data_IF_242739187144
#
_entry.id   IF_242739187144
#
_cell.length_a   1.000
_cell.length_b   1.000
_cell.length_c   1.000
_cell.angle_alpha   90.00
_cell.angle_beta   90.00
_cell.angle_gamma   90.00
#
_symmetry.space_group_name_H-M   'P 1'
#
loop_
_entity.id
_entity.type
_entity.pdbx_description
1 polymer ?
#
# COMPACT_ATOMS: atom_id res chain seq x y z
N UNK A 1 44.84 4.31 9.43
CA UNK A 1 44.48 3.45 10.06
C UNK A 1 44.29 3.47 11.94
N UNK A 2 43.95 3.47 12.53
CA UNK A 2 43.86 3.38 14.04
C UNK A 2 43.44 2.35 14.24
N UNK A 3 44.19 1.28 15.73
CA UNK A 3 43.89 0.32 16.04
C UNK A 3 44.47 0.13 17.57
N UNK A 4 44.27 -0.47 18.13
CA UNK A 4 44.38 -1.09 19.52
C UNK A 4 44.17 -2.37 20.23
N UNK A 5 44.97 -2.90 20.61
CA UNK A 5 45.39 -4.04 21.62
C UNK A 5 45.59 -4.64 23.06
N UNK A 6 45.34 -5.54 23.42
CA UNK A 6 46.14 -5.61 24.55
C UNK A 6 47.86 -6.55 24.44
N UNK A 7 48.03 -6.67 23.58
CA UNK A 7 49.48 -6.98 22.67
C UNK A 7 49.45 -7.00 21.07
N UNK A 8 50.89 -6.15 20.92
CA UNK A 8 51.04 -6.20 19.40
C UNK A 8 52.93 -6.85 19.04
N UNK A 9 52.41 -7.64 18.40
CA UNK A 9 53.86 -8.68 17.85
C UNK A 9 53.89 -7.79 16.73
N UNK A 10 55.59 -7.92 16.35
CA UNK A 10 56.24 -7.66 14.80
C UNK A 10 57.07 -8.25 14.58
N UNK A 11 57.21 -9.14 13.80
CA UNK A 11 58.34 -9.52 12.94
C UNK A 11 58.82 -9.01 11.35
N UNK A 12 60.23 -8.74 11.88
CA UNK A 12 60.71 -7.63 11.29
C UNK A 12 61.40 -8.56 9.61
N UNK A 13 61.05 -9.93 10.06
CA UNK A 13 61.41 -11.08 9.09
C UNK A 13 60.63 -11.00 7.90
N UNK A 14 59.23 -11.27 8.43
CA UNK A 14 58.14 -11.40 7.24
C UNK A 14 57.27 -9.78 7.39
N UNK A 15 57.71 -9.16 7.94
CA UNK A 15 57.20 -7.95 7.99
C UNK A 15 55.71 -7.58 8.28
N UNK A 16 55.20 -8.82 9.25
CA UNK A 16 53.77 -8.85 9.82
C UNK A 16 53.73 -8.89 11.21
N UNK A 17 52.74 -7.80 10.90
CA UNK A 17 52.35 -7.09 12.80
C UNK A 17 51.09 -8.15 12.85
N UNK A 18 51.01 -8.95 14.45
CA UNK A 18 50.58 -10.02 15.10
C UNK A 18 49.47 -8.84 16.16
N UNK A 19 48.35 -8.93 16.08
CA UNK A 19 47.48 -8.22 17.41
C UNK A 19 46.83 -8.69 18.22
N UNK A 20 46.82 -9.29 19.32
CA UNK A 20 46.19 -10.04 20.40
C UNK A 20 45.49 -9.04 21.07
N UNK A 21 43.92 -9.96 22.31
CA UNK A 21 43.56 -9.53 22.53
C UNK A 21 43.18 -8.10 22.45
N UNK A 22 41.18 -7.93 22.46
CA UNK A 22 40.14 -6.52 22.02
C UNK A 22 40.44 -5.98 20.86
N UNK A 23 41.70 -7.17 19.90
CA UNK A 23 41.64 -6.04 18.76
C UNK A 23 40.66 -5.13 18.47
N UNK A 24 40.99 -3.72 18.32
CA UNK A 24 39.99 -2.97 17.26
C UNK A 24 40.76 -2.20 16.63
N UNK A 25 39.81 -2.32 15.18
CA UNK A 25 40.86 -0.89 14.09
C UNK A 25 39.47 -0.40 13.70
N UNK A 26 39.87 0.47 12.92
CA UNK A 26 39.16 1.51 12.09
C UNK A 26 40.47 2.46 10.87
N UNK A 27 39.58 1.68 10.34
CA UNK A 27 39.81 2.65 8.19
C UNK A 27 38.78 2.99 7.57
N UNK A 28 39.00 4.51 7.12
CA UNK A 28 37.94 5.31 6.49
C UNK A 28 36.55 4.90 6.91
N UNK A 29 36.32 4.92 7.84
CA UNK A 29 34.95 4.43 8.47
C UNK A 29 34.66 3.00 8.77
N UNK A 30 35.50 1.84 8.05
CA UNK A 30 35.36 0.81 8.88
C UNK A 30 35.69 0.22 10.36
N UNK A 31 34.88 -0.45 10.65
CA UNK A 31 35.41 -0.89 12.00
C UNK A 31 35.34 -2.65 12.43
N UNK A 32 36.16 -2.68 12.55
CA UNK A 32 37.17 -4.11 12.87
C UNK A 32 36.92 -4.49 14.18
N UNK A 33 36.51 -6.06 14.90
CA UNK A 33 36.62 -6.04 16.32
C UNK A 33 37.04 -7.61 16.40
N UNK A 34 38.33 -8.24 17.14
CA UNK A 34 38.44 -9.40 17.11
C UNK A 34 39.07 -9.90 18.11
N UNK A 35 39.59 -11.63 17.87
CA UNK A 35 40.57 -12.01 19.39
C UNK A 35 41.92 -11.68 18.98
N UNK A 36 42.07 -11.97 17.53
CA UNK A 36 43.41 -11.65 17.20
C UNK A 36 43.28 -11.09 15.68
N UNK A 37 44.27 -10.42 15.78
CA UNK A 37 44.82 -9.54 13.93
C UNK A 37 46.13 -9.86 13.49
N UNK A 38 46.01 -10.52 12.31
CA UNK A 38 47.33 -10.67 11.76
C UNK A 38 47.51 -9.93 10.30
N UNK A 39 48.05 -8.60 10.03
CA UNK A 39 48.41 -8.08 9.20
C UNK A 39 49.89 -8.16 8.67
N UNK A 40 50.09 -8.94 7.20
CA UNK A 40 51.12 -9.03 6.52
C UNK A 40 50.95 -7.46 5.57
N UNK A 41 52.22 -6.84 5.55
CA UNK A 41 52.13 -5.75 5.37
C UNK A 41 52.89 -6.08 3.70
N UNK A 42 53.70 -7.04 3.55
CA UNK A 42 54.31 -7.37 2.19
C UNK A 42 52.78 -7.40 0.97
N UNK A 43 52.06 -8.57 1.27
CA UNK A 43 50.91 -8.94 0.92
C UNK A 43 49.64 -7.59 1.05
N UNK A 44 49.54 -7.08 1.64
CA UNK A 44 48.54 -6.30 2.16
C UNK A 44 47.12 -6.95 2.61
N UNK A 45 47.47 -8.18 3.08
CA UNK A 45 46.38 -9.44 3.57
C UNK A 45 46.36 -8.60 4.90
N UNK A 46 44.87 -8.91 5.67
CA UNK A 46 44.52 -8.73 7.50
C UNK A 46 43.92 -9.80 7.71
N UNK A 47 44.20 -10.66 8.29
CA UNK A 47 43.49 -11.68 8.83
C UNK A 47 42.97 -11.35 10.48
N UNK A 48 41.35 -11.71 10.77
CA UNK A 48 41.01 -11.35 11.58
C UNK A 48 40.20 -12.96 11.90
N UNK A 49 40.72 -13.19 13.37
CA UNK A 49 40.18 -14.52 13.90
C UNK A 49 39.63 -14.81 15.67
N UNK A 50 38.35 -15.21 16.06
CA UNK A 50 37.73 -15.42 16.80
C UNK A 50 37.28 -14.08 17.22
N UNK A 51 35.50 -14.00 17.42
CA UNK A 51 34.55 -13.56 17.62
C UNK A 51 34.74 -12.04 16.34
N UNK A 52 34.82 -12.24 15.76
CA UNK A 52 35.07 -11.05 14.61
C UNK A 52 33.84 -10.41 14.30
N UNK A 53 34.28 -9.14 14.53
CA UNK A 53 32.78 -8.27 14.05
C UNK A 53 33.39 -7.19 13.24
N UNK A 54 32.80 -6.83 12.07
CA UNK A 54 32.82 -5.94 10.99
C UNK A 54 31.60 -4.56 10.77
N UNK A 55 32.10 -4.11 11.22
CA UNK A 55 30.83 -2.25 10.80
C UNK A 55 31.43 -1.46 9.79
N UNK A 56 30.79 -1.24 8.43
CA UNK A 56 30.98 -0.75 6.68
C UNK A 56 30.27 0.80 7.41
N UNK A 57 31.26 1.88 6.86
CA UNK A 57 30.53 2.77 6.95
C UNK A 57 28.75 3.12 6.34
N UNK A 58 28.27 2.77 5.56
CA UNK A 58 26.95 2.58 5.35
C UNK A 58 26.00 1.74 6.71
N UNK A 59 26.58 1.35 7.76
CA UNK A 59 25.90 0.74 9.17
C UNK A 59 25.51 -0.69 8.77
N UNK A 60 26.31 -1.25 7.82
CA UNK A 60 26.08 -2.82 7.90
C UNK A 60 26.86 -3.24 9.04
N UNK A 61 26.38 -4.49 9.54
CA UNK A 61 27.21 -5.30 10.51
C UNK A 61 27.29 -7.16 10.34
N UNK A 62 28.45 -7.55 10.06
CA UNK A 62 28.63 -8.62 9.85
C UNK A 62 29.68 -8.99 10.86
N UNK A 63 29.17 -10.49 11.41
CA UNK A 63 29.68 -11.47 12.28
C UNK A 63 30.02 -12.28 11.67
N UNK A 64 31.52 -13.11 12.26
CA UNK A 64 31.72 -14.16 11.44
C UNK A 64 33.44 -14.78 11.95
N UNK A 65 33.39 -16.47 11.79
CA UNK A 65 34.63 -16.90 12.77
C UNK A 65 35.95 -16.25 11.93
N UNK A 66 36.54 -16.52 10.50
CA UNK A 66 37.33 -15.63 10.20
C UNK A 66 37.06 -14.77 9.23
N UNK A 67 37.77 -13.53 8.91
CA UNK A 67 38.15 -13.22 7.83
C UNK A 67 39.51 -12.63 7.80
N UNK A 68 39.32 -12.42 6.06
CA UNK A 68 40.60 -12.84 5.39
C UNK A 68 39.73 -10.53 4.45
N UNK A 69 40.36 -10.07 4.55
CA UNK A 69 40.38 -8.83 4.31
C UNK A 69 41.37 -8.01 3.18
N UNK A 70 41.28 -7.31 2.49
CA UNK A 70 42.82 -6.33 1.79
C UNK A 70 43.20 -5.42 3.31
N UNK A 71 44.20 -4.86 3.01
CA UNK A 71 44.20 -3.51 3.92
C UNK A 71 43.59 -2.46 3.89
N UNK A 72 42.82 -2.10 2.92
CA UNK A 72 41.61 -1.54 2.67
C UNK A 72 40.95 -1.18 3.52
N UNK A 73 40.44 -2.98 4.00
CA UNK A 73 39.28 -3.13 4.59
C UNK A 73 37.95 -3.23 4.04
N UNK A 74 37.80 -3.36 2.46
CA UNK A 74 37.20 -2.79 1.64
C UNK A 74 36.70 -4.19 0.92
N UNK A 75 37.71 -5.20 0.89
CA UNK A 75 37.43 -6.29 -0.18
C UNK A 75 37.65 -7.90 0.88
N UNK A 76 37.36 -8.82 0.47
CA UNK A 76 37.91 -9.78 1.39
C UNK A 76 36.87 -10.86 1.47
N UNK A 77 37.32 -12.17 2.14
CA UNK A 77 36.65 -13.42 2.25
C UNK A 77 36.04 -13.28 4.10
N UNK A 78 35.12 -14.14 4.08
CA UNK A 78 34.59 -14.47 4.90
C UNK A 78 34.09 -15.63 5.53
N UNK A 79 33.94 -16.48 6.18
CA UNK A 79 33.47 -17.94 6.55
C UNK A 79 32.73 -17.92 7.38
N UNK A 80 31.37 -18.73 7.29
CA UNK A 80 30.64 -18.84 8.45
C UNK A 80 30.03 -17.73 9.07
N UNK A 81 29.67 -16.44 8.28
CA UNK A 81 29.30 -15.42 8.24
C UNK A 81 27.74 -15.27 8.78
N UNK A 82 26.66 -13.59 9.27
CA UNK A 82 25.94 -13.12 9.63
C UNK A 82 25.92 -11.72 9.41
N UNK A 83 25.46 -11.31 8.12
CA UNK A 83 25.31 -10.02 7.91
C UNK A 83 23.95 -9.53 8.27
N UNK A 84 23.79 -8.43 9.26
CA UNK A 84 22.54 -7.98 9.51
C UNK A 84 22.55 -6.14 9.15
N UNK A 85 22.03 -5.96 7.61
CA UNK A 85 21.94 -4.97 6.85
C UNK A 85 21.41 -3.77 7.64
N UNK A 86 21.70 -2.57 7.65
CA UNK A 86 20.61 -1.83 7.71
C UNK A 86 19.88 -1.63 7.86
N UNK A 87 19.28 -1.51 6.21
CA UNK A 87 17.78 -1.96 6.14
C UNK A 87 17.01 -2.86 6.84
N UNK A 88 17.65 -3.41 7.82
CA UNK A 88 17.06 -4.52 8.96
C UNK A 88 17.23 -5.72 7.97
N UNK A 89 17.57 -6.16 6.97
CA UNK A 89 17.78 -7.53 6.62
C UNK A 89 18.55 -8.40 7.46
N UNK A 90 18.66 -9.76 6.84
CA UNK A 90 19.53 -10.55 7.75
C UNK A 90 19.79 -11.55 6.93
N UNK A 91 21.21 -11.59 6.58
CA UNK A 91 22.38 -12.70 5.49
C UNK A 91 23.01 -13.47 6.36
N UNK A 92 22.84 -14.77 6.53
CA UNK A 92 23.26 -15.95 7.41
C UNK A 92 24.11 -16.60 5.95
N UNK A 93 25.08 -16.87 5.99
CA UNK A 93 25.59 -17.87 4.72
C UNK A 93 27.29 -18.22 5.67
N UNK A 94 27.76 -19.86 4.64
CA UNK A 94 28.64 -20.26 4.87
C UNK A 94 30.34 -20.03 4.25
N UNK A 95 29.56 -18.73 3.38
CA UNK A 95 31.16 -18.30 2.84
C UNK A 95 30.27 -17.02 2.16
N UNK A 96 31.33 -15.88 2.27
CA UNK A 96 31.09 -14.24 2.03
C UNK A 96 32.06 -14.20 1.57
N UNK A 97 32.15 -13.90 0.00
CA UNK A 97 33.19 -12.56 -0.77
C UNK A 97 32.50 -11.12 -0.89
N UNK A 98 33.19 -10.38 -0.66
CA UNK A 98 33.47 -9.10 -1.48
C UNK A 98 34.60 -8.37 -2.24
N UNK A 99 34.14 -8.39 -3.07
CA UNK A 99 35.03 -7.89 -4.11
C UNK A 99 34.60 -6.53 -5.08
N UNK A 100 35.23 -5.64 -5.11
CA UNK A 100 34.79 -4.30 -5.47
C UNK A 100 33.54 -3.62 -5.16
N UNK A 101 33.21 -3.52 -3.31
CA UNK A 101 32.54 -3.66 -2.79
C UNK A 101 31.01 -4.40 -2.63
N UNK A 102 30.94 -5.49 -4.01
CA UNK A 102 30.20 -6.10 -4.13
C UNK A 102 29.63 -7.70 -3.39
N UNK A 103 28.96 -7.48 -2.52
CA UNK A 103 28.83 -8.82 -1.66
C UNK A 103 28.25 -10.26 -2.31
N UNK A 104 29.41 -11.14 -2.49
CA UNK A 104 28.48 -12.49 -2.55
C UNK A 104 28.64 -13.77 -1.56
N UNK A 105 27.36 -13.96 -0.96
CA UNK A 105 26.92 -14.77 -0.14
C UNK A 105 26.64 -16.24 -0.97
N UNK A 106 27.55 -17.42 -0.50
CA UNK A 106 27.80 -18.64 -0.78
C UNK A 106 26.15 -20.15 0.28
N UNK A 107 25.38 -20.50 -0.33
CA UNK A 107 24.43 -21.36 0.72
C UNK A 107 23.95 -19.92 1.75
N UNK A 108 23.43 -19.22 1.20
CA UNK A 108 22.85 -18.39 2.12
C UNK A 108 21.25 -18.48 2.76
N UNK A 109 20.94 -18.06 3.98
CA UNK A 109 19.50 -17.66 4.12
C UNK A 109 19.19 -16.36 4.27
N UNK A 110 18.50 -15.80 3.69
CA UNK A 110 17.62 -14.36 3.87
C UNK A 110 16.28 -14.53 4.85
N UNK A 111 16.77 -13.52 5.67
CA UNK A 111 15.22 -12.86 6.33
C UNK A 111 15.47 -11.30 6.55
N UNK A 112 14.56 -10.78 6.58
CA UNK A 112 13.80 -9.63 7.45
C UNK A 112 13.30 -9.65 9.02
N UNK A 113 13.25 -11.35 8.57
CA UNK A 113 12.14 -11.72 10.26
C UNK A 113 13.30 -11.24 11.36
N UNK A 114 12.81 -10.87 12.75
CA UNK A 114 13.97 -11.02 13.76
C UNK A 114 14.21 -12.61 14.50
N UNK A 115 15.33 -13.03 14.44
CA UNK A 115 16.02 -14.16 14.69
C UNK A 115 15.69 -14.88 16.21
N UNK A 116 15.81 -12.99 16.82
CA UNK A 116 15.76 -13.71 18.47
C UNK A 116 14.16 -13.23 18.88
N UNK A 117 13.92 -13.48 20.24
CA UNK A 117 13.14 -13.13 20.59
C UNK A 117 13.43 -11.57 21.16
N UNK A 118 12.63 -11.17 22.26
CA UNK A 118 13.26 -10.00 22.76
C UNK A 118 13.55 -10.63 24.56
N UNK A 119 13.36 -11.33 24.67
CA UNK A 119 14.74 -12.35 25.63
C UNK A 119 16.00 -12.65 25.20
N UNK A 120 16.51 -12.29 23.73
CA UNK A 120 17.66 -13.08 23.16
C UNK A 120 17.48 -14.43 22.72
N UNK A 121 16.05 -15.30 22.84
CA UNK A 121 16.75 -16.70 22.79
C UNK A 121 16.45 -16.84 21.12
N UNK A 122 17.22 -17.93 20.39
CA UNK A 122 16.84 -18.21 18.84
C UNK A 122 15.74 -18.54 18.79
N UNK A 123 14.84 -17.26 17.64
CA UNK A 123 13.36 -17.53 17.05
C UNK A 123 14.08 -18.05 15.43
N UNK A 124 12.43 -18.94 15.32
CA UNK A 124 13.17 -19.09 13.68
C UNK A 124 12.15 -18.21 13.18
N UNK A 125 12.16 -17.44 11.81
CA UNK A 125 11.99 -16.79 11.24
C UNK A 125 10.83 -17.01 10.75
N UNK A 126 9.43 -16.31 10.81
CA UNK A 126 8.28 -16.72 10.08
C UNK A 126 8.63 -17.30 8.60
N UNK A 127 9.47 -16.32 7.98
CA UNK A 127 9.84 -16.54 6.57
C UNK A 127 10.74 -16.51 6.22
N UNK A 128 11.60 -16.95 4.98
CA UNK A 128 13.21 -17.33 4.56
C UNK A 128 13.16 -17.54 3.32
N UNK A 129 14.32 -16.88 2.64
CA UNK A 129 14.77 -17.38 1.81
C UNK A 129 16.18 -18.12 1.60
N UNK A 130 16.27 -19.29 1.12
CA UNK A 130 17.62 -20.28 1.35
C UNK A 130 17.64 -19.77 -0.38
N UNK A 131 19.08 -19.78 -0.51
CA UNK A 131 19.69 -19.42 -2.06
C UNK A 131 21.12 -20.30 -2.15
N UNK A 132 21.27 -20.67 -3.18
CA UNK A 132 22.75 -21.15 -3.75
C UNK A 132 23.81 -20.04 -3.60
N UNK A 133 23.52 -19.10 -3.95
CA UNK A 133 24.38 -17.92 -4.16
C UNK A 133 23.16 -16.39 -3.81
N UNK A 134 23.71 -15.64 -3.02
CA UNK A 134 23.49 -14.44 -2.61
C UNK A 134 24.04 -13.01 -3.04
N UNK A 135 23.83 -12.07 -4.45
CA UNK A 135 24.74 -10.85 -4.19
C UNK A 135 23.65 -9.74 -3.97
N UNK A 136 25.07 -8.87 -3.51
CA UNK A 136 24.05 -7.52 -2.83
C UNK A 136 25.26 -6.41 -3.53
N UNK A 137 24.95 -6.24 -4.13
CA UNK A 137 25.61 -4.84 -5.02
C UNK A 137 25.17 -3.38 -4.07
N UNK A 138 25.84 -2.44 -3.40
CA UNK A 138 25.49 -0.74 -2.74
C UNK A 138 25.14 -0.75 -3.81
N UNK A 139 25.24 -0.68 -5.11
CA UNK A 139 25.15 -0.16 -6.19
C UNK A 139 23.55 -0.17 -6.59
N UNK A 140 23.07 -1.38 -6.42
CA UNK A 140 21.68 -1.90 -7.07
C UNK A 140 20.69 -1.66 -5.78
N UNK A 141 19.51 -0.93 -6.16
CA UNK A 141 18.13 -1.31 -5.16
C UNK A 141 17.99 -2.51 -4.66
N UNK A 142 18.27 -3.29 -5.02
CA UNK A 142 18.51 -4.87 -4.68
C UNK A 142 18.93 -6.00 -4.88
N UNK A 143 18.83 -7.38 -3.39
CA UNK A 143 19.60 -8.27 -3.79
C UNK A 143 19.09 -9.31 -4.55
N UNK A 144 19.97 -10.15 -5.21
CA UNK A 144 19.81 -11.05 -6.57
C UNK A 144 19.83 -12.10 -5.83
N UNK A 145 19.33 -13.13 -5.58
CA UNK A 145 19.07 -14.22 -5.22
C UNK A 145 19.06 -15.61 -6.47
N UNK A 146 20.08 -16.63 -6.78
CA UNK A 146 20.41 -17.68 -7.49
C UNK A 146 19.86 -19.11 -6.56
N UNK A 147 19.43 -19.80 -7.61
CA UNK A 147 18.74 -21.01 -6.81
C UNK A 147 18.17 -21.03 -5.63
N UNK A 148 16.87 -19.70 -5.54
CA UNK A 148 16.23 -19.71 -4.04
C UNK A 148 15.18 -20.41 -4.22
N UNK A 149 15.13 -20.71 -2.37
CA UNK A 149 13.55 -21.57 -2.23
C UNK A 149 13.11 -20.99 -1.43
N UNK A 150 12.21 -20.37 -1.19
CA UNK A 150 11.20 -19.91 -0.63
C UNK A 150 10.76 -20.66 0.99
N UNK A 151 10.32 -20.36 2.35
CA UNK A 151 10.32 -21.01 3.45
C UNK A 151 9.73 -20.34 3.71
N UNK A 152 8.58 -20.26 4.29
CA UNK A 152 7.18 -19.99 5.08
C UNK A 152 6.81 -21.29 5.67
N UNK A 153 6.83 -21.09 7.16
CA UNK A 153 6.59 -21.32 8.77
C UNK A 153 7.05 -22.75 8.85
N UNK A 154 8.44 -22.97 7.75
CA UNK A 154 9.16 -23.98 7.61
C UNK A 154 8.75 -25.17 6.55
N UNK A 155 7.47 -24.64 5.71
CA UNK A 155 7.59 -25.61 4.49
C UNK A 155 8.05 -24.91 3.37
N UNK A 156 8.75 -25.62 2.33
CA UNK A 156 9.53 -25.43 1.11
C UNK A 156 8.68 -24.63 -0.28
N UNK A 157 8.62 -23.66 -0.59
CA UNK A 157 7.58 -23.39 -1.42
C UNK A 157 8.78 -22.86 -2.71
N UNK A 158 8.73 -23.49 -3.82
CA UNK A 158 9.45 -23.49 -5.10
C UNK A 158 9.41 -21.96 -5.35
N UNK A 159 10.74 -21.56 -5.71
CA UNK A 159 10.49 -19.94 -6.76
C UNK A 159 11.32 -20.21 -7.90
N UNK A 160 11.12 -18.83 -8.69
CA UNK A 160 11.76 -18.91 -10.11
C UNK A 160 13.84 -18.91 -9.55
N UNK A 161 14.23 -19.83 -10.63
CA UNK A 161 15.80 -20.16 -10.03
C UNK A 161 16.52 -18.44 -10.40
N UNK A 162 16.34 -17.57 -10.65
CA UNK A 162 16.75 -16.60 -10.03
C UNK A 162 15.71 -15.50 -10.12
N UNK A 163 15.95 -14.72 -8.84
CA UNK A 163 15.08 -13.50 -8.93
C UNK A 163 15.28 -12.20 -8.00
N UNK A 164 14.80 -11.26 -7.36
CA UNK A 164 15.66 -9.93 -7.06
C UNK A 164 14.51 -9.82 -5.76
N UNK A 165 14.89 -9.00 -4.75
CA UNK A 165 14.12 -8.52 -4.30
C UNK A 165 14.45 -7.08 -3.65
N UNK A 166 14.04 -5.76 -3.23
CA UNK A 166 14.22 -4.82 -2.88
C UNK A 166 14.69 -4.39 -1.72
N UNK A 167 15.79 -3.78 -1.88
CA UNK A 167 16.67 -3.70 -0.15
C UNK A 167 15.77 -2.13 0.21
N UNK A 168 15.89 -2.31 1.96
CA UNK A 168 14.67 -0.99 2.41
C UNK A 168 13.69 -0.75 2.25
N UNK A 169 13.51 0.08 2.85
CA UNK A 169 12.06 0.67 2.69
C UNK A 169 11.58 1.64 0.97
N UNK A 170 12.65 1.90 0.43
CA UNK A 170 12.55 2.26 -0.98
C UNK A 170 12.29 1.48 -2.04
N UNK A 171 10.97 2.24 -2.65
CA UNK A 171 10.43 0.75 -3.32
C UNK A 171 11.17 0.54 -4.50
N UNK A 172 11.55 -0.68 -5.05
CA UNK A 172 11.71 -1.17 -6.22
C UNK A 172 10.96 -1.66 -7.14
N UNK A 173 10.88 -1.21 -8.42
CA UNK A 173 10.28 -2.21 -9.35
C UNK A 173 10.82 -3.75 -9.40
N UNK A 174 9.91 -4.37 -9.31
CA UNK A 174 10.26 -6.33 -9.31
C UNK A 174 9.13 -6.78 -9.02
N UNK A 175 9.08 -8.33 -9.30
CA UNK A 175 8.12 -9.34 -9.34
C UNK A 175 8.11 -9.56 -7.69
N UNK A 176 6.43 -9.49 -7.33
CA UNK A 176 5.72 -9.48 -6.00
C UNK A 176 5.45 -11.05 -6.19
N UNK A 177 5.52 -11.46 -4.69
CA UNK A 177 4.86 -12.56 -3.81
C UNK A 177 4.10 -13.19 -5.01
N UNK A 178 3.75 -14.66 -5.69
CA UNK A 178 2.79 -14.85 -6.53
C UNK A 178 1.88 -15.08 -4.89
N UNK A 179 0.23 -15.00 -5.79
CA UNK A 179 -0.57 -15.64 -4.99
C UNK A 179 -1.54 -16.92 -5.72
N UNK A 180 -1.90 -17.67 -5.25
CA UNK A 180 -2.61 -18.64 -5.15
C UNK A 180 -3.61 -18.80 -4.63
N UNK A 181 -4.69 -19.07 -5.36
CA UNK A 181 -6.26 -19.40 -5.24
C UNK A 181 -7.08 -20.64 -5.87
N UNK A 182 -8.10 -21.31 -5.07
CA UNK A 182 -8.46 -22.37 -5.61
C UNK A 182 -10.21 -22.14 -5.65
N UNK A 183 -11.05 -21.72 -6.39
CA UNK A 183 -12.42 -21.28 -7.12
C UNK A 183 -12.63 -22.64 -7.96
N UNK A 184 -14.65 -22.93 -7.45
CA UNK A 184 -15.38 -23.59 -7.85
C UNK A 184 -15.38 -23.08 -9.45
N UNK A 185 -15.57 -21.90 -9.35
CA UNK A 185 -15.64 -21.16 -10.61
C UNK A 185 -14.56 -20.81 -11.67
N UNK A 186 -13.50 -20.48 -11.42
CA UNK A 186 -11.92 -20.56 -12.17
C UNK A 186 -11.42 -21.69 -12.23
N UNK A 187 -11.28 -22.37 -11.46
CA UNK A 187 -10.29 -23.93 -11.08
C UNK A 187 -9.78 -23.06 -9.82
N UNK A 188 -8.22 -24.09 -10.06
CA UNK A 188 -7.15 -22.83 -9.46
C UNK A 188 -6.26 -22.33 -10.40
N UNK A 189 -5.90 -21.09 -9.73
CA UNK A 189 -5.72 -19.81 -9.75
C UNK A 189 -4.03 -19.52 -9.68
N UNK A 190 -3.14 -18.64 -10.18
CA UNK A 190 -1.81 -18.17 -10.31
C UNK A 190 -1.96 -16.94 -10.59
N UNK A 191 -1.92 -16.26 -9.68
CA UNK A 191 -1.40 -14.74 -10.00
C UNK A 191 0.06 -14.05 -9.41
N UNK A 192 1.22 -13.54 -10.42
CA UNK A 192 2.25 -13.27 -9.89
C UNK A 192 2.24 -11.68 -10.33
N UNK A 193 2.20 -10.42 -9.19
CA UNK A 193 2.44 -9.33 -9.29
C UNK A 193 3.56 -8.68 -10.00
N UNK A 194 3.62 -7.86 -10.80
CA UNK A 194 4.68 -7.46 -11.41
C UNK A 194 4.46 -6.12 -10.90
N UNK A 195 5.53 -5.47 -9.93
CA UNK A 195 5.60 -4.07 -9.26
C UNK A 195 6.20 -2.68 -10.33
N UNK A 196 5.78 -1.38 -10.94
CA UNK A 196 7.32 -0.92 -11.48
C UNK A 196 6.68 0.39 -10.75
N UNK A 197 8.00 0.78 -10.14
CA UNK A 197 8.13 1.99 -9.73
C UNK A 197 8.48 3.06 -10.75
N UNK A 198 8.30 3.90 -11.00
CA UNK A 198 7.69 5.03 -11.44
C UNK A 198 8.80 6.25 -11.10
N UNK A 199 8.04 6.39 -9.85
CA UNK A 199 8.89 7.46 -9.34
C UNK A 199 8.67 7.11 -7.47
N UNK A 200 9.46 7.84 -6.56
CA UNK A 200 8.91 7.50 -5.34
C UNK A 200 7.81 7.68 -4.82
N UNK A 201 7.05 8.41 -5.37
CA UNK A 201 5.12 8.60 -4.88
C UNK A 201 4.69 8.48 -6.46
N UNK A 202 4.77 7.34 -7.02
CA UNK A 202 4.26 6.73 -8.34
C UNK A 202 4.90 5.38 -8.73
N UNK A 203 3.77 4.22 -9.02
CA UNK A 203 4.10 3.01 -8.97
C UNK A 203 2.80 2.60 -9.81
N UNK A 204 3.07 1.80 -10.50
CA UNK A 204 2.39 0.71 -11.34
C UNK A 204 2.43 -0.78 -10.65
N UNK A 205 1.41 -1.83 -10.82
CA UNK A 205 1.26 -2.91 -10.68
C UNK A 205 0.43 -3.23 -11.56
N UNK A 206 1.63 -4.25 -12.40
CA UNK A 206 1.25 -5.53 -13.19
C UNK A 206 0.35 -6.67 -12.79
N UNK A 207 -1.07 -6.91 -12.78
CA UNK A 207 -0.64 -9.01 -12.13
C UNK A 207 -1.95 -9.39 -13.56
N UNK A 208 -0.60 -10.37 -14.12
CA UNK A 208 -1.22 -11.41 -14.50
C UNK A 208 -1.98 -12.93 -14.03
N UNK A 209 -3.34 -12.58 -13.99
CA UNK A 209 -3.94 -14.09 -13.29
C UNK A 209 -4.28 -15.29 -14.76
N UNK A 210 -3.88 -16.40 -14.30
CA UNK A 210 -3.69 -17.72 -14.66
C UNK A 210 -4.61 -18.92 -14.00
N UNK A 211 -6.14 -18.89 -15.16
CA UNK A 211 -6.76 -19.67 -14.34
C UNK A 211 -6.39 -21.37 -15.33
N UNK A 212 -7.51 -21.95 -14.79
CA UNK A 212 -7.48 -23.85 -15.22
C UNK A 212 -8.51 -23.63 -16.07
N UNK A 213 -10.15 -22.96 -15.54
CA UNK A 213 -11.13 -23.65 -15.90
C UNK A 213 -11.39 -22.20 -16.75
N UNK A 214 -10.96 -21.31 -16.90
CA UNK A 214 -11.35 -19.95 -17.57
C UNK A 214 -10.17 -19.39 -18.10
N UNK A 215 -10.23 -18.47 -19.32
CA UNK A 215 -8.79 -17.40 -19.78
C UNK A 215 -8.33 -16.49 -18.90
N UNK A 216 -7.19 -16.30 -19.01
CA UNK A 216 -6.46 -15.14 -18.09
C UNK A 216 -7.01 -14.11 -18.15
N UNK A 217 -6.67 -13.35 -17.19
CA UNK A 217 -7.05 -12.08 -16.89
C UNK A 217 -5.83 -11.20 -16.71
N UNK A 218 -6.07 -9.68 -16.32
CA UNK A 218 -4.74 -8.93 -16.36
C UNK A 218 -5.51 -7.92 -15.41
N UNK A 219 -4.64 -7.36 -14.23
CA UNK A 219 -5.01 -6.57 -13.39
C UNK A 219 -4.05 -5.58 -13.74
N UNK A 220 -4.48 -4.37 -13.34
CA UNK A 220 -3.74 -3.06 -13.66
C UNK A 220 -4.23 -2.06 -12.31
N UNK A 221 -3.04 -1.65 -11.18
CA UNK A 221 -3.34 -0.63 -10.56
C UNK A 221 -2.33 0.34 -10.91
N UNK A 222 -2.46 1.90 -10.53
CA UNK A 222 -1.68 2.58 -10.79
C UNK A 222 -1.85 3.74 -9.77
N UNK A 223 -0.84 4.26 -8.70
CA UNK A 223 -0.86 5.13 -7.73
C UNK A 223 -0.23 6.28 -7.45
N UNK A 224 -0.55 7.30 -7.70
CA UNK A 224 -0.12 8.45 -7.55
C UNK A 224 -0.05 9.44 -6.12
N UNK A 225 0.74 10.04 -5.34
CA UNK A 225 0.95 10.51 -4.16
C UNK A 225 2.09 11.80 -4.73
N UNK A 226 0.67 13.23 -4.56
CA UNK A 226 1.62 14.74 -4.83
C UNK A 226 1.30 15.09 -3.70
N UNK A 227 1.80 16.56 -3.63
CA UNK A 227 1.76 17.80 -2.66
C UNK A 227 -0.22 17.90 -2.37
N UNK A 228 -0.78 18.03 -3.51
CA UNK A 228 -2.07 18.15 -3.08
C UNK A 228 -3.22 17.18 -2.82
N UNK A 229 -2.61 15.72 -3.03
CA UNK A 229 -3.54 14.49 -2.89
C UNK A 229 -3.26 13.03 -3.06
N UNK A 230 -3.57 12.32 -2.76
CA UNK A 230 -3.39 10.75 -3.00
C UNK A 230 -5.00 10.39 -4.82
N UNK A 231 -4.43 9.75 -5.40
CA UNK A 231 -5.01 8.84 -6.58
C UNK A 231 -4.74 7.57 -6.94
N UNK A 232 -5.68 6.75 -7.10
CA UNK A 232 -5.56 5.37 -7.36
C UNK A 232 -6.24 5.00 -8.96
N UNK A 233 -6.07 4.24 -10.10
CA UNK A 233 -6.68 3.60 -10.77
C UNK A 233 -6.07 2.18 -10.86
N UNK A 234 -7.54 1.80 -11.15
CA UNK A 234 -7.33 0.52 -11.34
C UNK A 234 -8.24 -0.39 -12.54
N UNK A 235 -7.98 -1.55 -12.87
CA UNK A 235 -8.84 -1.96 -14.09
C UNK A 235 -8.13 -3.29 -14.22
N UNK A 236 -9.48 -4.45 -14.16
CA UNK A 236 -9.48 -5.90 -14.80
C UNK A 236 -9.83 -5.90 -15.82
N UNK A 237 -8.95 -6.52 -16.51
CA UNK A 237 -9.70 -6.81 -18.00
C UNK A 237 -9.35 -8.77 -18.25
N UNK A 238 -10.21 -9.17 -18.95
CA UNK A 238 -10.39 -10.99 -19.01
C UNK A 238 -11.11 -11.01 -20.89
N UNK A 239 -10.84 -12.14 -21.34
CA UNK A 239 -11.75 -12.33 -22.78
C UNK A 239 -12.19 -13.73 -21.99
N UNK A 240 -13.98 -13.71 -21.93
CA UNK A 240 -14.53 -15.11 -21.36
C UNK A 240 -16.12 -14.74 -21.66
N UNK A 241 -16.73 -16.11 -21.72
CA UNK A 241 -18.52 -15.68 -21.42
C UNK A 241 -18.78 -14.99 -20.75
N UNK A 242 -19.94 -14.50 -20.57
CA UNK A 242 -21.23 -13.55 -19.44
C UNK A 242 -21.79 -14.79 -19.38
N UNK A 243 -21.75 -14.99 -17.71
CA UNK A 243 -22.96 -16.04 -17.35
C UNK A 243 -24.12 -15.40 -17.20
N UNK A 244 -24.81 -15.82 -18.10
CA UNK A 244 -26.49 -15.58 -18.56
C UNK A 244 -27.13 -15.77 -16.71
N UNK A 245 -27.50 -14.23 -16.73
CA UNK A 245 -28.47 -14.36 -14.96
C UNK A 245 -29.76 -14.97 -15.22
N UNK A 246 -30.34 -15.21 -16.25
CA UNK A 246 -31.86 -15.82 -16.30
C UNK A 246 -31.63 -16.84 -15.89
N UNK A 247 -32.86 -17.26 -14.85
CA UNK A 247 -33.14 -18.68 -14.21
C UNK A 247 -33.50 -19.82 -15.49
N UNK A 248 -33.08 -20.13 -16.03
CA UNK A 248 -33.45 -21.46 -17.12
C UNK A 248 -32.93 -21.04 -18.31
N UNK A 249 -31.49 -20.27 -18.42
CA UNK A 249 -30.92 -20.17 -19.81
C UNK A 249 -29.01 -21.50 -19.62
N UNK A 250 -30.03 -22.73 -20.38
CA UNK A 250 -29.38 -23.84 -20.77
C UNK A 250 -27.70 -23.42 -21.87
N UNK A 251 -27.46 -22.39 -21.78
CA UNK A 251 -26.61 -22.39 -22.64
C UNK A 251 -25.37 -20.67 -22.23
N UNK A 252 -24.26 -21.31 -21.71
CA UNK A 252 -23.49 -20.22 -22.16
C UNK A 252 -23.58 -18.72 -23.26
N UNK A 253 -23.54 -17.71 -22.41
CA UNK A 253 -23.51 -16.24 -23.51
C UNK A 253 -22.13 -16.17 -24.44
N UNK A 254 -22.57 -15.60 -25.77
CA UNK A 254 -20.59 -15.30 -26.47
C UNK A 254 -19.92 -15.32 -25.58
N UNK A 255 -18.61 -15.30 -26.09
CA UNK A 255 -17.33 -15.24 -25.24
C UNK A 255 -17.51 -13.10 -25.92
N UNK A 256 -17.07 -12.46 -24.72
CA UNK A 256 -16.72 -10.66 -25.12
C UNK A 256 -15.51 -10.81 -24.25
N UNK A 257 -14.89 -8.99 -24.54
CA UNK A 257 -14.07 -8.59 -23.04
C UNK A 257 -15.26 -8.38 -21.62
N UNK A 258 -14.40 -8.69 -20.64
CA UNK A 258 -15.26 -8.29 -19.55
C UNK A 258 -14.13 -7.72 -19.26
N UNK A 259 -14.58 -6.78 -17.90
CA UNK A 259 -13.72 -5.70 -17.25
C UNK A 259 -14.16 -5.56 -16.15
N UNK A 260 -13.33 -4.32 -15.27
CA UNK A 260 -13.76 -3.36 -14.16
C UNK A 260 -12.67 -2.13 -13.95
N UNK A 261 -13.25 -1.46 -14.00
CA UNK A 261 -12.47 -0.35 -13.96
C UNK A 261 -12.73 0.31 -12.52
N UNK A 262 -11.81 0.97 -11.61
CA UNK A 262 -11.66 1.78 -10.95
C UNK A 262 -10.95 3.08 -10.70
N UNK A 263 -10.88 4.19 -9.82
CA UNK A 263 -10.49 5.03 -9.64
C UNK A 263 -10.89 5.90 -8.90
N UNK A 264 -10.02 5.87 -8.12
CA UNK A 264 -10.23 6.45 -6.71
C UNK A 264 -9.40 7.84 -6.15
N UNK A 265 -9.92 9.11 -5.67
CA UNK A 265 -8.95 10.16 -5.03
C UNK A 265 -9.70 10.84 -4.14
N UNK A 266 -8.19 11.61 -3.79
CA UNK A 266 -8.68 12.55 -2.97
C UNK A 266 -7.60 13.81 -2.88
N UNK A 267 -7.90 14.68 -3.03
CA UNK A 267 -7.13 16.45 -3.42
C UNK A 267 -7.41 17.45 -2.62
N UNK A 268 -6.63 17.60 -2.01
CA UNK A 268 -6.61 19.03 -0.71
C UNK A 268 -6.37 20.43 -1.68
N UNK A 269 -7.01 21.08 -2.45
CA UNK A 269 -6.74 22.43 -3.01
C UNK A 269 -5.84 23.26 -2.30
N UNK A 270 -6.43 23.58 -1.17
CA UNK A 270 -6.05 24.33 -0.35
C UNK A 270 -6.85 23.60 1.04
N UNK A 271 -6.46 24.78 2.22
CA UNK A 271 -6.62 24.51 3.50
C UNK A 271 -8.27 24.42 3.84
N UNK A 272 -9.04 24.51 2.75
CA UNK A 272 -10.52 24.99 2.76
C UNK A 272 -11.38 23.81 2.40
N UNK A 273 -10.89 23.75 1.08
CA UNK A 273 -11.11 23.00 -0.14
C UNK A 273 -10.57 21.63 -0.17
N UNK A 274 -11.74 21.00 -0.58
CA UNK A 274 -11.24 18.89 -1.16
C UNK A 274 -12.25 18.65 -1.85
N UNK A 275 -11.35 17.54 -3.20
CA UNK A 275 -12.31 17.15 -3.72
C UNK A 275 -12.18 15.32 -3.51
N UNK A 276 -13.18 15.22 -3.45
CA UNK A 276 -13.17 13.54 -3.58
C UNK A 276 -13.51 12.81 -4.60
N UNK A 277 -13.11 11.63 -5.33
CA UNK A 277 -13.96 11.34 -6.57
C UNK A 277 -13.79 9.41 -5.61
N UNK A 278 -14.77 8.75 -6.51
CA UNK A 278 -15.08 7.57 -6.93
C UNK A 278 -15.72 7.06 -7.99
N UNK A 279 -14.94 6.46 -8.93
CA UNK A 279 -15.61 5.69 -10.34
C UNK A 279 -15.34 4.65 -9.99
N UNK A 280 -16.37 3.83 -10.06
CA UNK A 280 -16.55 2.28 -10.34
C UNK A 280 -17.81 1.75 -11.26
N UNK A 281 -16.90 1.00 -12.47
CA UNK A 281 -17.75 0.59 -13.63
C UNK A 281 -17.42 -0.63 -14.16
N UNK A 282 -18.51 -1.71 -14.13
CA UNK A 282 -17.95 -3.11 -14.74
C UNK A 282 -18.84 -3.39 -15.90
N UNK A 283 -18.16 -4.21 -16.56
CA UNK A 283 -18.68 -4.57 -18.21
C UNK A 283 -20.02 -4.83 -18.08
N UNK A 284 -20.19 -5.60 -16.93
CA UNK A 284 -21.21 -6.79 -17.20
C UNK A 284 -21.77 -6.93 -15.62
N UNK A 285 -22.68 -7.62 -14.97
CA UNK A 285 -23.34 -7.92 -13.88
C UNK A 285 -22.56 -8.94 -13.12
N UNK A 286 -21.86 -9.68 -13.41
CA UNK A 286 -21.14 -10.66 -13.00
C UNK A 286 -19.72 -10.87 -13.18
N UNK A 287 -19.39 -10.16 -13.85
CA UNK A 287 -17.62 -9.91 -14.32
C UNK A 287 -16.86 -10.24 -12.48
N UNK A 288 -17.38 -9.40 -11.71
CA UNK A 288 -17.05 -8.69 -10.45
C UNK A 288 -16.75 -9.84 -9.00
N UNK A 289 -17.99 -10.49 -9.44
CA UNK A 289 -18.09 -11.68 -8.68
C UNK A 289 -17.81 -13.08 -9.24
N UNK A 290 -17.56 -13.28 -10.15
CA UNK A 290 -17.06 -14.19 -10.69
C UNK A 290 -15.51 -14.16 -10.86
N UNK A 291 -14.54 -13.38 -10.79
CA UNK A 291 -13.14 -13.04 -10.38
C UNK A 291 -13.10 -12.32 -9.01
N UNK A 292 -13.93 -12.35 -8.35
CA UNK A 292 -13.37 -11.97 -6.92
C UNK A 292 -12.97 -10.71 -6.41
N UNK A 293 -13.28 -9.88 -7.41
CA UNK A 293 -13.08 -8.21 -7.42
C UNK A 293 -13.64 -7.73 -6.31
N UNK A 294 -15.20 -7.82 -6.16
CA UNK A 294 -15.64 -7.01 -5.23
C UNK A 294 -17.26 -7.83 -5.25
N UNK A 295 -17.89 -7.68 -4.32
CA UNK A 295 -18.64 -8.58 -3.42
C UNK A 295 -19.79 -7.62 -3.69
N UNK A 296 -20.05 -6.34 -4.08
CA UNK A 296 -21.19 -4.74 -4.11
C UNK A 296 -22.10 -5.11 -4.77
N UNK A 297 -23.08 -5.23 -4.06
CA UNK A 297 -24.48 -5.08 -5.48
C UNK A 297 -24.43 -4.07 -6.10
N UNK A 298 -23.98 -3.15 -5.85
CA UNK A 298 -23.92 -1.77 -6.66
C UNK A 298 -22.74 -1.19 -6.59
N UNK A 299 -22.14 -0.53 -7.62
CA UNK A 299 -20.83 0.21 -8.12
C UNK A 299 -21.33 1.71 -7.47
N UNK A 300 -20.86 2.42 -6.69
CA UNK A 300 -20.84 3.83 -6.19
C UNK A 300 -19.94 4.52 -7.51
N UNK A 301 -20.45 5.26 -8.23
CA UNK A 301 -19.55 6.48 -8.34
C UNK A 301 -20.24 7.81 -7.94
N UNK A 302 -18.98 8.66 -7.56
CA UNK A 302 -19.51 9.80 -6.89
C UNK A 302 -18.56 11.30 -6.80
N UNK A 303 -18.44 12.13 -7.22
CA UNK A 303 -17.93 13.22 -7.14
C UNK A 303 -18.29 14.14 -6.10
N UNK A 304 -17.35 14.67 -5.24
CA UNK A 304 -17.78 15.65 -4.24
C UNK A 304 -16.60 16.75 -4.38
N UNK A 305 -17.13 18.02 -4.65
CA UNK A 305 -16.88 18.94 -3.95
C UNK A 305 -16.72 19.52 -2.70
N UNK A 306 -15.87 19.76 -1.89
CA UNK A 306 -16.34 20.07 -0.36
C UNK A 306 -15.43 21.16 0.33
N UNK A 307 -16.01 22.22 0.67
CA UNK A 307 -15.35 23.54 1.59
C UNK A 307 -15.76 23.74 2.90
N UNK A 308 -14.96 23.29 3.53
CA UNK A 308 -14.82 23.41 5.14
C UNK A 308 -14.18 24.47 5.57
N UNK A 309 -14.85 25.30 6.02
CA UNK A 309 -14.36 26.58 6.98
C UNK A 309 -15.10 26.75 8.33
N UNK A 310 -14.37 27.71 9.54
CA UNK A 310 -15.15 27.50 10.50
C UNK A 310 -16.48 27.96 10.28
N UNK A 311 -17.20 28.92 10.09
CA UNK A 311 -18.39 29.35 9.71
C UNK A 311 -19.52 29.07 8.53
N UNK A 312 -18.59 27.93 7.72
CA UNK A 312 -19.33 27.56 6.71
C UNK A 312 -18.62 26.20 6.05
N UNK A 313 -19.68 25.52 5.72
CA UNK A 313 -19.38 24.21 5.08
C UNK A 313 -20.39 24.08 3.28
N UNK A 314 -19.71 24.03 2.79
CA UNK A 314 -19.95 23.53 1.41
C UNK A 314 -20.27 22.52 0.61
N UNK A 315 -20.64 21.46 0.19
CA UNK A 315 -20.80 20.22 -1.00
C UNK A 315 -21.97 20.71 -1.42
N UNK A 316 -20.64 19.96 -2.71
CA UNK A 316 -21.33 19.95 -3.98
C UNK A 316 -21.33 18.73 -4.90
N UNK A 317 -22.02 17.95 -4.52
CA UNK A 317 -21.61 16.45 -5.20
C UNK A 317 -22.33 16.20 -6.28
N UNK A 318 -21.88 14.80 -7.01
CA UNK A 318 -22.43 14.10 -7.83
C UNK A 318 -22.94 12.39 -7.70
N UNK A 319 -23.69 11.70 -8.12
CA UNK A 319 -23.51 10.30 -7.76
C UNK A 319 -24.25 9.56 -8.46
N UNK A 320 -23.82 8.64 -9.07
CA UNK A 320 -24.40 7.53 -9.95
C UNK A 320 -24.05 6.21 -9.29
N UNK A 321 -24.99 5.20 -9.77
CA UNK A 321 -24.97 3.78 -9.41
C UNK A 321 -24.85 2.98 -10.39
N UNK A 322 -24.07 2.10 -10.92
CA UNK A 322 -24.68 0.56 -11.50
C UNK A 322 -24.69 -0.77 -10.76
N UNK A 323 -26.11 -0.78 -10.83
CA UNK A 323 -26.68 -2.45 -10.04
C UNK A 323 -25.87 -3.43 -11.08
N UNK A 324 -25.59 -4.08 -10.03
CA UNK A 324 -25.12 -5.42 -10.41
C UNK A 324 -25.99 -6.99 -10.41
N UNK A 325 -27.30 -6.62 -9.40
CA UNK A 325 -28.07 -7.76 -9.15
C UNK A 325 -29.25 -7.85 -9.95
N UNK A 326 -29.51 -9.23 -10.71
CA UNK A 326 -29.96 -9.92 -11.77
C UNK A 326 -31.35 -8.50 -11.97
N UNK A 327 -32.14 -8.54 -11.12
CA UNK A 327 -33.25 -7.79 -11.66
C UNK A 327 -32.64 -6.16 -11.00
N UNK A 328 -31.97 -5.74 -10.89
CA UNK A 328 -31.77 -4.13 -11.43
C UNK A 328 -31.99 -3.83 -12.59
N UNK A 329 -32.72 -2.44 -13.27
CA UNK A 329 -32.85 -2.11 -14.06
C UNK A 329 -31.86 -0.77 -14.58
N UNK A 330 -30.67 -0.72 -15.12
CA UNK A 330 -29.85 0.37 -14.47
C UNK A 330 -30.52 1.28 -15.11
N UNK A 331 -31.44 1.96 -16.42
CA UNK A 331 -31.98 2.80 -16.81
C UNK A 331 -32.93 3.51 -15.57
N UNK A 332 -33.47 2.36 -14.23
CA UNK A 332 -34.25 3.24 -13.59
C UNK A 332 -33.69 3.32 -12.44
N UNK A 333 -32.33 3.53 -12.41
CA UNK A 333 -31.56 3.64 -10.68
C UNK A 333 -31.16 5.34 -11.35
N UNK A 334 -31.21 6.07 -9.68
CA UNK A 334 -31.57 7.50 -10.18
C UNK A 334 -29.91 8.16 -10.05
N UNK A 335 -29.90 8.61 -10.72
CA UNK A 335 -28.54 9.77 -11.08
C UNK A 335 -28.87 11.22 -10.20
N UNK A 336 -27.80 11.72 -9.02
CA UNK A 336 -28.07 12.79 -8.75
C UNK A 336 -27.13 13.43 -8.18
N UNK A 337 -27.43 14.23 -9.75
CA UNK A 337 -26.84 15.85 -9.90
C UNK A 337 -27.33 17.10 -10.01
N UNK A 338 -26.95 18.00 -9.62
CA UNK A 338 -26.40 18.07 -8.64
C UNK A 338 -26.57 17.97 -7.71
N UNK A 339 -25.99 17.63 -6.26
CA UNK A 339 -27.01 17.28 -4.71
C UNK A 339 -25.75 18.42 -4.00
N UNK A 340 -26.39 19.66 -3.50
CA UNK A 340 -26.04 20.67 -3.12
C UNK A 340 -26.25 20.65 -1.39
N UNK A 341 -25.35 20.93 -0.42
CA UNK A 341 -25.82 21.35 0.84
C UNK A 341 -24.77 22.15 1.82
N UNK A 342 -25.03 23.82 1.95
CA UNK A 342 -24.50 24.73 2.23
C UNK A 342 -25.07 25.15 3.41
N UNK A 343 -23.96 25.43 4.38
CA UNK A 343 -24.40 25.50 5.84
C UNK A 343 -23.30 26.82 6.37
N UNK A 344 -23.84 27.73 6.93
CA UNK A 344 -23.65 29.41 6.87
C UNK A 344 -23.70 29.58 8.44
N UNK A 345 -23.17 29.82 9.18
CA UNK A 345 -23.21 30.30 10.21
C UNK A 345 -22.74 31.80 10.49
N UNK A 346 -23.72 32.79 10.35
CA UNK A 346 -24.29 33.91 10.40
C UNK A 346 -23.11 34.95 11.41
N UNK A 347 -22.79 34.53 12.64
CA UNK A 347 -22.28 35.79 13.55
C UNK A 347 -23.59 35.89 14.61
N UNK A 348 -23.45 36.55 15.33
CA UNK A 348 -24.49 36.82 15.89
C UNK A 348 -25.17 37.98 15.67
N UNK A 349 -26.59 37.66 15.75
CA UNK A 349 -27.80 38.39 15.74
C UNK A 349 -28.86 38.64 16.57
N UNK A 350 -28.97 39.85 17.29
CA UNK A 350 -29.38 40.03 18.20
C UNK A 350 -29.04 39.03 19.57
N UNK A 351 -27.99 39.16 19.62
CA UNK A 351 -27.62 38.21 20.97
C UNK A 351 -27.67 36.57 20.42
N UNK A 352 -28.18 36.23 19.55
CA UNK A 352 -28.18 34.68 19.35
C UNK A 352 -27.57 34.29 17.77
N UNK A 353 -26.89 32.96 17.76
CA UNK A 353 -26.03 32.89 16.72
C UNK A 353 -27.28 32.37 15.28
N UNK A 354 -27.23 32.97 14.34
CA UNK A 354 -27.66 32.67 13.24
C UNK A 354 -27.22 31.34 12.58
N UNK A 355 -27.63 30.65 12.12
CA UNK A 355 -27.26 29.40 10.97
C UNK A 355 -28.38 29.42 9.92
N UNK A 356 -28.09 29.44 8.60
CA UNK A 356 -28.58 29.11 7.42
C UNK A 356 -28.02 28.16 6.50
N UNK A 357 -28.95 27.51 6.44
CA UNK A 357 -28.79 26.08 5.20
C UNK A 357 -29.61 26.40 3.77
N UNK A 358 -28.73 25.66 3.25
CA UNK A 358 -29.21 25.87 1.69
C UNK A 358 -29.12 24.46 0.82
N UNK A 359 -30.50 23.58 0.42
CA UNK A 359 -30.01 22.40 0.37
C UNK A 359 -30.54 22.45 -1.06
N UNK A 360 -30.12 21.81 -2.06
CA UNK A 360 -30.55 21.18 -3.72
C UNK A 360 -30.38 19.67 -3.73
N UNK A 361 -31.29 19.13 -4.33
CA UNK A 361 -31.00 17.73 -4.75
C UNK A 361 -31.81 17.84 -6.73
N UNK A 362 -31.13 17.29 -7.21
CA UNK A 362 -31.60 16.67 -8.82
C UNK A 362 -31.20 15.67 -8.79
N UNK A 363 -32.55 14.53 -9.10
CA UNK A 363 -32.74 13.11 -9.70
C UNK A 363 -33.48 12.91 -10.86
N UNK A 364 -32.38 12.12 -11.48
CA UNK A 364 -32.86 12.00 -12.87
C UNK A 364 -33.01 10.29 -13.08
N UNK A 365 -33.17 10.07 -14.28
CA UNK A 365 -33.45 8.88 -14.50
C UNK A 365 -33.55 8.37 -16.24
N UNK A 366 -32.92 7.49 -16.44
CA UNK A 366 -33.38 7.38 -17.84
C UNK A 366 -34.63 7.09 -17.84
N UNK A 367 -35.26 6.05 -17.01
CA UNK A 367 -36.60 5.43 -17.64
C UNK A 367 -37.00 5.54 -15.96
N UNK A 368 -38.51 6.73 -16.00
CA UNK A 368 -39.05 7.02 -14.46
C UNK A 368 -39.01 8.31 -14.59
N UNK A 369 -39.26 8.58 -13.13
CA UNK A 369 -39.81 10.05 -12.86
C UNK A 369 -38.42 10.57 -11.92
N UNK A 370 -38.58 12.13 -12.55
CA UNK A 370 -37.53 13.39 -12.31
C UNK A 370 -37.65 13.92 -11.16
N UNK A 371 -36.54 14.06 -10.01
CA UNK A 371 -37.66 14.95 -9.19
C UNK A 371 -36.24 16.00 -8.77
N UNK A 372 -36.65 17.39 -8.83
CA UNK A 372 -35.95 18.24 -8.26
C UNK A 372 -36.12 18.92 -7.17
N UNK A 373 -36.07 19.00 -6.07
CA UNK A 373 -35.48 19.63 -4.18
C UNK A 373 -35.19 20.88 -4.07
N UNK A 374 -35.23 21.76 -3.69
CA UNK A 374 -34.71 23.01 -3.24
C UNK A 374 -35.28 23.04 -1.90
N UNK A 375 -34.28 23.57 -0.83
CA UNK A 375 -34.79 24.60 0.75
C UNK A 375 -33.76 25.67 0.95
N UNK A 376 -34.05 26.48 1.75
CA UNK A 376 -33.65 27.09 2.39
C UNK A 376 -33.94 27.12 4.02
N UNK A 377 -33.41 27.08 4.64
CA UNK A 377 -34.01 27.06 6.43
C UNK A 377 -32.94 28.10 7.01
N UNK A 378 -33.36 28.95 8.18
CA UNK A 378 -32.67 30.22 9.00
C UNK A 378 -33.29 29.04 10.40
N UNK A 379 -32.19 29.16 11.49
CA UNK A 379 -32.24 29.04 12.42
C UNK A 379 -31.26 29.77 13.67
N UNK A 380 -31.74 30.24 14.18
CA UNK A 380 -31.78 31.05 15.01
C UNK A 380 -31.76 31.01 16.79
N UNK A 381 -30.60 30.63 17.35
CA UNK A 381 -30.75 30.51 19.07
C UNK A 381 -29.63 31.73 19.91
N UNK A 382 -30.71 31.45 20.12
CA UNK A 382 -30.60 32.53 21.99
C UNK A 382 -30.16 32.00 23.25
N UNK A 383 -28.82 31.34 23.07
CA UNK A 383 -28.61 30.76 24.91
C UNK A 383 -27.61 32.13 25.78
N UNK A 384 -28.77 31.85 27.01
CA UNK A 384 -28.58 32.83 28.06
C UNK A 384 -27.97 32.19 29.54
N UNK A 385 -27.53 32.40 30.45
CA UNK A 385 -26.89 31.86 31.32
C UNK A 385 -27.78 32.79 32.63
N UNK A 386 -28.39 32.50 33.51
CA UNK A 386 -29.26 33.39 34.10
C UNK A 386 -28.24 33.24 35.23
N UNK A 387 -28.51 34.51 36.51
CA UNK A 387 -27.05 34.76 37.49
C UNK A 387 -27.67 33.59 39.01
N UNK A 388 -28.50 33.05 38.48
CA UNK A 388 -28.38 31.29 39.27
C UNK A 388 -27.80 30.14 38.58
N UNK A 389 -27.81 30.16 37.47
CA UNK A 389 -27.13 29.02 37.02
C UNK A 389 -27.81 28.29 35.91
N UNK A 390 -29.15 28.63 35.41
CA UNK A 390 -29.81 28.41 34.66
C UNK A 390 -29.27 28.28 33.56
N UNK A 391 -29.36 27.68 32.25
CA UNK A 391 -29.05 27.96 31.17
C UNK A 391 -30.64 27.93 29.99
N UNK A 392 -30.90 29.35 29.64
CA UNK A 392 -32.30 29.41 29.21
C UNK A 392 -31.50 29.37 27.66
N UNK A 393 -32.41 28.50 26.89
CA UNK A 393 -32.31 28.45 25.05
C UNK A 393 -33.51 29.16 24.66
N UNK A 394 -33.43 29.79 23.62
CA UNK A 394 -34.74 30.50 22.77
C UNK A 394 -34.00 29.89 21.58
N UNK A 395 -34.95 28.95 20.63
CA UNK A 395 -34.88 28.92 18.92
C UNK A 395 -35.69 29.45 18.22
N UNK A 396 -35.48 30.14 17.30
CA UNK A 396 -36.31 30.46 16.36
C UNK A 396 -36.03 29.78 14.63
N UNK A 397 -36.98 28.97 14.03
CA UNK A 397 -37.14 28.44 13.01
C UNK A 397 -37.69 28.35 11.60
N UNK A 398 -36.96 29.05 10.94
CA UNK A 398 -37.60 28.92 9.46
C UNK A 398 -37.17 28.00 8.43
N UNK A 399 -38.02 27.02 7.54
CA UNK A 399 -37.67 26.79 6.36
C UNK A 399 -38.70 26.75 5.23
N UNK A 400 -38.32 27.43 3.98
CA UNK A 400 -39.11 27.40 3.08
C UNK A 400 -38.23 25.97 1.82
N UNK A 401 -39.36 25.16 1.05
CA UNK A 401 -39.00 24.30 0.25
C UNK A 401 -39.88 24.43 -0.93
N UNK A 402 -38.76 24.24 -2.19
CA UNK A 402 -39.50 23.78 -3.81
C UNK A 402 -39.54 22.46 -4.13
N UNK A 403 -40.24 21.65 -4.92
CA UNK A 403 -40.38 20.58 -5.43
C UNK A 403 -40.49 21.07 -6.34
N UNK A 404 -39.93 20.02 -7.49
CA UNK A 404 -40.33 19.90 -8.85
C UNK A 404 -40.22 18.49 -9.71
N UNK A 405 -41.10 17.92 -10.30
CA UNK A 405 -41.51 16.31 -10.35
C UNK A 405 -42.18 16.23 -11.78
N UNK A 406 -41.15 15.59 -13.20
CA UNK A 406 -41.50 15.82 -13.87
C UNK A 406 -41.95 13.98 -14.10
N UNK A 407 -43.07 14.21 -15.21
CA UNK A 407 -44.02 12.71 -15.45
C UNK A 407 -45.01 12.26 -14.34
N UNK A 408 -45.44 13.02 -13.04
CA UNK A 408 -46.06 12.39 -12.50
C UNK A 408 -47.10 12.09 -12.92
N UNK A 409 -47.61 10.76 -12.95
CA UNK A 409 -49.11 10.33 -13.24
C UNK A 409 -50.00 11.20 -12.22
N UNK A 410 -50.90 11.82 -12.91
CA UNK A 410 -52.22 12.05 -12.20
C UNK A 410 -52.31 11.43 -10.56
N UNK A 411 -52.09 12.00 -9.57
CA UNK A 411 -52.21 10.98 -8.30
C UNK A 411 -53.15 12.10 -7.69
N UNK A 412 -54.75 11.78 -7.66
CA UNK A 412 -55.60 12.27 -6.62
C UNK A 412 -54.79 12.73 -5.48
N UNK A 413 -55.00 14.14 -5.37
CA UNK A 413 -54.56 14.93 -4.19
C UNK A 413 -54.93 14.31 -3.29
N UNK A 414 -54.32 13.49 -2.24
CA UNK A 414 -55.45 13.28 -0.98
C UNK A 414 -54.65 14.31 -0.20
N UNK A 415 -55.75 15.15 0.57
CA UNK A 415 -54.85 16.29 1.05
C UNK A 415 -55.07 15.40 2.39
N UNK A 416 -53.68 15.23 2.96
CA UNK A 416 -53.29 14.83 4.47
C UNK A 416 -53.51 16.11 5.41
N UNK A 417 -54.57 16.56 5.84
CA UNK A 417 -54.56 17.53 7.01
C UNK A 417 -54.07 17.63 8.50
N UNK A 418 -53.15 16.65 8.67
CA UNK A 418 -52.31 16.02 9.71
C UNK A 418 -52.33 16.98 10.60
N UNK A 419 -53.53 17.05 11.64
CA UNK A 419 -53.72 17.41 12.84
C UNK A 419 -52.58 16.25 14.13
N UNK A 420 -51.34 17.15 14.41
CA UNK A 420 -50.95 16.18 15.09
C UNK A 420 -50.92 16.74 16.41
N UNK A 421 -51.74 15.93 17.34
CA UNK A 421 -52.28 16.71 18.73
C UNK A 421 -50.19 16.24 19.31
#
# INVERSE_FOLDING_TARGET
MTFSADQVTYDSNDDVVTATGEVRMNREGNYLAADTVTWDRKSGQVYARGNVVMVTPEGDKLVGDNVQLTDSMKDGTVDNLMVVLESGGRIAARRGTRVNGVGTFYSAIYTPCPVTTDTGCPKRPSWSITAAKVIDDPNSPRIRFEGGRFQLFGINVPLLPVFQIAKGTEGASGWLVPEFALSSRNGFEISEPYHVQIAPNRDLTLTPHVYTSVLPAIDLKYRDLSSLGAFQIGGFLTYGRIDQTNIGATSAGPRSFRGYFDANGKWQLNPEWSITTSLRVASDKTVTRRYDITNDDRLRNVVNVERISPDSYISIAGWAFQGLRVDDRQKQIPIALPAIDARFRMGELAGGQLEVQANSLAITRIDGQDTQRAFVSAEWDLRKLTPWGQQLTLTAFGRGDVYHTDDAQDTTVAIYSGTNG
#
